data_IF_475504527770
#
_entry.id   IF_475504527770
#
_cell.length_a   1.000
_cell.length_b   1.000
_cell.length_c   1.000
_cell.angle_alpha   90.00
_cell.angle_beta   90.00
_cell.angle_gamma   90.00
#
_symmetry.space_group_name_H-M   'P 1'
#
loop_
_entity.id
_entity.type
_entity.pdbx_description
1 polymer ?
#
# COMPACT_ATOMS: atom_id res chain seq x y z
N UNK A 1 -35.60 49.53 -40.63
CA UNK A 1 -35.82 50.34 -41.73
C UNK A 1 -34.24 51.34 -41.83
N UNK A 2 -33.07 51.34 -42.94
CA UNK A 2 -32.29 51.81 -43.28
C UNK A 2 -32.22 53.50 -42.57
N UNK A 3 -30.56 53.82 -41.98
CA UNK A 3 -29.89 54.91 -42.69
C UNK A 3 -28.73 54.94 -41.97
N UNK A 4 -27.83 54.54 -43.09
CA UNK A 4 -26.20 54.92 -43.14
C UNK A 4 -26.00 56.38 -43.04
N UNK A 5 -24.72 56.58 -42.34
CA UNK A 5 -23.85 56.64 -42.95
C UNK A 5 -22.53 57.82 -42.54
N UNK A 6 -21.20 57.50 -41.81
CA UNK A 6 -20.45 58.61 -42.13
C UNK A 6 -18.97 58.44 -41.79
N UNK A 7 -18.10 57.60 -42.40
CA UNK A 7 -16.68 58.02 -41.94
C UNK A 7 -16.16 59.02 -42.37
N UNK A 8 -14.96 59.52 -41.47
CA UNK A 8 -13.95 59.82 -42.21
C UNK A 8 -12.55 59.53 -41.28
N UNK A 9 -11.41 59.00 -42.49
CA UNK A 9 -10.54 58.91 -41.78
C UNK A 9 -9.42 59.96 -41.67
N UNK A 10 -8.47 59.74 -41.03
CA UNK A 10 -6.99 61.15 -41.45
C UNK A 10 -6.12 60.56 -40.86
N UNK A 11 -5.19 60.53 -41.64
CA UNK A 11 -4.07 59.24 -41.57
C UNK A 11 -2.73 60.32 -41.24
N UNK A 12 -1.76 60.28 -40.03
CA UNK A 12 -0.22 59.97 -40.44
C UNK A 12 0.13 61.51 -40.37
N UNK A 13 1.44 61.51 -39.19
CA UNK A 13 2.49 61.92 -39.53
C UNK A 13 3.35 61.43 -38.06
N UNK A 14 4.50 60.46 -38.53
CA UNK A 14 5.70 59.99 -37.86
C UNK A 14 6.92 61.20 -37.81
N UNK A 15 7.44 61.39 -36.25
CA UNK A 15 8.64 61.33 -36.04
C UNK A 15 9.04 60.89 -34.74
N UNK A 16 10.06 59.97 -33.92
CA UNK A 16 11.25 59.69 -34.42
C UNK A 16 12.02 59.43 -33.29
N UNK A 17 12.27 58.19 -32.93
CA UNK A 17 13.10 58.07 -31.76
C UNK A 17 13.85 56.55 -32.19
N UNK A 18 14.45 55.94 -31.85
CA UNK A 18 15.28 54.90 -32.98
C UNK A 18 15.35 53.50 -32.35
N UNK A 19 15.25 52.75 -33.28
CA UNK A 19 16.07 51.48 -33.57
C UNK A 19 17.53 51.39 -33.11
N UNK A 20 17.73 50.98 -32.11
CA UNK A 20 19.26 50.31 -31.77
C UNK A 20 19.12 49.66 -30.06
N UNK A 21 18.88 48.87 -29.85
CA UNK A 21 19.43 47.51 -29.08
C UNK A 21 18.73 46.47 -29.73
N UNK A 22 19.20 45.87 -30.50
CA UNK A 22 19.50 44.33 -31.07
C UNK A 22 19.88 43.81 -30.85
N UNK A 23 20.09 42.89 -30.11
CA UNK A 23 21.56 42.54 -29.28
C UNK A 23 21.51 42.22 -28.19
N UNK A 24 21.71 41.21 -27.19
CA UNK A 24 21.86 41.06 -26.05
C UNK A 24 20.49 40.50 -25.14
N UNK A 25 19.50 39.27 -25.31
CA UNK A 25 20.28 38.17 -24.97
C UNK A 25 20.03 37.27 -25.93
N UNK A 26 20.32 36.38 -26.73
CA UNK A 26 20.13 34.63 -27.30
C UNK A 26 21.11 34.09 -25.79
N UNK A 27 20.15 34.47 -24.51
CA UNK A 27 20.89 33.16 -23.86
C UNK A 27 20.55 31.87 -24.33
N UNK A 28 21.13 30.74 -24.37
CA UNK A 28 20.88 29.32 -24.79
C UNK A 28 19.89 28.86 -24.06
N UNK A 29 18.75 29.18 -24.20
CA UNK A 29 17.44 27.93 -23.16
C UNK A 29 18.69 26.62 -23.20
N UNK A 30 18.99 27.10 -21.68
CA UNK A 30 19.99 25.89 -21.28
C UNK A 30 19.07 24.61 -21.49
N UNK A 31 19.62 23.22 -22.05
CA UNK A 31 19.75 22.11 -22.47
C UNK A 31 18.51 21.73 -20.96
N UNK A 32 17.42 21.60 -21.22
CA UNK A 32 16.61 20.39 -20.55
C UNK A 32 16.92 20.10 -19.34
N UNK A 33 16.67 20.69 -17.90
CA UNK A 33 15.99 20.04 -17.37
C UNK A 33 14.98 18.85 -17.51
N UNK A 34 15.59 17.33 -17.67
CA UNK A 34 14.88 16.41 -18.26
C UNK A 34 13.71 16.52 -17.74
N UNK A 35 13.02 16.13 -18.36
CA UNK A 35 11.40 16.51 -17.89
C UNK A 35 11.32 15.21 -16.93
N UNK A 36 12.13 14.03 -16.81
CA UNK A 36 12.46 12.74 -15.83
C UNK A 36 12.78 14.05 -14.47
N UNK A 37 13.84 14.98 -14.52
CA UNK A 37 14.21 16.14 -13.32
C UNK A 37 13.31 16.21 -12.66
N UNK A 38 12.14 17.19 -13.27
CA UNK A 38 11.00 18.06 -12.84
C UNK A 38 10.09 16.83 -12.32
N UNK A 39 9.61 15.85 -13.16
CA UNK A 39 8.48 14.64 -12.69
C UNK A 39 9.32 14.73 -10.89
N UNK A 40 10.59 13.84 -11.21
CA UNK A 40 11.28 13.70 -9.96
C UNK A 40 10.92 14.41 -8.42
N UNK A 41 10.97 16.11 -9.14
CA UNK A 41 10.92 16.69 -8.08
C UNK A 41 9.71 17.16 -7.94
N UNK A 42 8.61 17.10 -8.74
CA UNK A 42 7.35 16.89 -8.29
C UNK A 42 6.87 15.81 -7.24
N UNK A 43 7.19 14.81 -7.50
CA UNK A 43 6.78 13.37 -6.79
C UNK A 43 7.56 13.28 -5.43
N UNK A 44 8.15 14.22 -5.50
CA UNK A 44 9.61 14.12 -3.98
C UNK A 44 8.90 14.39 -2.88
N UNK A 45 8.45 13.41 -2.07
CA UNK A 45 7.65 13.36 -0.57
C UNK A 45 8.02 14.24 0.19
N UNK A 46 9.04 15.01 0.16
CA UNK A 46 9.48 16.24 1.17
C UNK A 46 8.81 17.30 0.87
N UNK A 47 8.23 17.56 -0.19
CA UNK A 47 7.38 18.76 -0.71
C UNK A 47 6.41 18.72 0.32
N UNK A 48 5.85 17.68 0.84
CA UNK A 48 4.16 17.36 1.83
C UNK A 48 4.90 17.05 3.01
N UNK A 49 5.42 16.46 3.23
CA UNK A 49 6.20 15.91 4.52
C UNK A 49 7.34 16.31 5.42
N UNK A 50 8.36 17.40 4.31
CA UNK A 50 9.06 17.76 5.10
C UNK A 50 10.70 17.12 5.03
N UNK A 51 11.42 17.75 5.92
CA UNK A 51 12.47 16.49 5.59
C UNK A 51 12.81 15.84 6.81
N UNK A 52 11.68 15.46 7.86
CA UNK A 52 11.60 14.13 8.82
C UNK A 52 11.57 13.27 8.32
N UNK A 53 11.26 12.49 9.29
CA UNK A 53 11.42 10.98 9.37
C UNK A 53 9.53 10.60 8.23
N UNK A 54 8.95 11.59 8.51
CA UNK A 54 7.34 10.96 7.99
C UNK A 54 8.01 10.97 6.35
N UNK A 55 8.98 12.05 6.07
CA UNK A 55 9.44 11.87 4.29
C UNK A 55 9.87 10.77 3.66
N UNK A 56 10.67 9.63 4.87
CA UNK A 56 11.58 8.73 4.80
C UNK A 56 10.60 7.68 4.50
N UNK A 57 9.32 7.53 5.58
CA UNK A 57 8.56 6.46 5.44
C UNK A 57 7.29 6.13 4.28
N UNK A 58 7.43 7.84 4.12
CA UNK A 58 6.81 8.16 2.81
C UNK A 58 7.30 7.49 1.89
N UNK A 59 8.50 7.62 1.67
CA UNK A 59 8.98 7.25 0.61
C UNK A 59 9.26 5.96 0.40
N UNK A 60 9.58 5.20 1.05
CA UNK A 60 9.66 3.99 1.44
C UNK A 60 7.87 3.24 0.95
N UNK A 61 6.74 3.66 1.34
CA UNK A 61 5.78 3.75 1.14
C UNK A 61 5.57 3.83 -0.54
N UNK A 62 5.86 4.87 -1.08
CA UNK A 62 6.00 4.78 -2.62
C UNK A 62 6.67 3.65 -3.23
N UNK A 63 7.77 3.20 -2.87
CA UNK A 63 7.99 2.55 -3.76
C UNK A 63 7.31 0.87 -3.68
N UNK A 64 6.51 1.11 -2.87
CA UNK A 64 5.38 -0.02 -3.25
C UNK A 64 4.40 -0.01 -3.95
N UNK A 65 4.51 1.19 -4.89
CA UNK A 65 3.56 1.65 -6.40
C UNK A 65 4.60 1.68 -7.50
N UNK A 66 3.73 1.31 -8.14
CA UNK A 66 3.81 1.35 -10.07
C UNK A 66 2.93 1.45 -10.70
N UNK A 67 3.41 2.46 -11.65
CA UNK A 67 2.72 3.23 -12.56
C UNK A 67 2.80 1.96 -13.97
N UNK A 68 1.48 1.45 -14.58
CA UNK A 68 1.46 0.46 -15.69
C UNK A 68 0.43 0.96 -16.89
N UNK A 69 0.58 0.69 -17.58
CA UNK A 69 -0.22 0.71 -19.19
C UNK A 69 -0.87 -0.88 -19.46
N UNK A 70 -2.27 -1.39 -18.95
CA UNK A 70 -2.70 -2.79 -19.09
C UNK A 70 -3.87 -2.58 -19.36
N UNK A 71 -4.23 -3.45 -20.84
CA UNK A 71 -5.32 -3.26 -21.19
C UNK A 71 -5.89 -2.39 -21.84
N UNK A 72 -4.95 -1.32 -22.61
CA UNK A 72 -4.97 0.25 -22.81
C UNK A 72 -5.13 1.21 -21.52
N UNK A 73 -4.99 0.75 -20.10
CA UNK A 73 -5.60 1.97 -19.39
C UNK A 73 -4.28 2.09 -18.58
N UNK A 74 -4.37 3.40 -18.23
CA UNK A 74 -2.75 3.83 -17.35
C UNK A 74 -3.31 3.23 -15.43
N UNK A 75 -2.93 2.66 -14.74
CA UNK A 75 -3.19 1.92 -13.65
C UNK A 75 -1.70 1.96 -12.99
N UNK A 76 -2.16 2.55 -11.33
CA UNK A 76 -1.49 2.67 -10.60
C UNK A 76 -1.23 1.60 -9.66
N UNK A 77 -0.24 0.71 -9.69
CA UNK A 77 -0.59 -0.82 -9.13
C UNK A 77 0.24 -0.44 -8.07
N UNK A 78 -0.14 -1.06 -6.63
CA UNK A 78 0.19 -1.42 -5.46
C UNK A 78 0.76 -2.50 -5.20
N UNK A 79 1.38 -2.95 -4.52
CA UNK A 79 2.18 -4.15 -3.93
C UNK A 79 0.81 -4.94 -3.21
N UNK A 80 0.48 -6.65 -3.99
CA UNK A 80 -0.35 -7.17 -3.37
C UNK A 80 0.07 -7.51 -2.24
N UNK A 81 -0.99 -7.88 -1.23
CA UNK A 81 -0.32 -8.73 0.07
C UNK A 81 -0.51 -10.37 -0.22
N UNK A 82 1.00 -10.32 0.73
CA UNK A 82 0.84 -11.71 0.67
C UNK A 82 0.33 -12.27 2.24
N UNK A 83 -0.08 -13.50 1.98
CA UNK A 83 -0.30 -13.92 3.45
C UNK A 83 0.16 -14.46 4.46
N UNK A 84 -0.27 -14.73 5.31
CA UNK A 84 0.16 -15.66 6.40
C UNK A 84 -0.15 -17.06 6.66
N UNK A 85 -0.17 -18.11 5.98
CA UNK A 85 -0.58 -19.53 6.05
C UNK A 85 -1.93 -19.77 6.36
N UNK A 86 -2.56 -19.24 6.16
CA UNK A 86 -4.30 -19.32 6.84
C UNK A 86 -5.03 -20.10 5.56
N UNK A 87 -4.62 -19.72 4.46
CA UNK A 87 -5.36 -20.67 3.29
C UNK A 87 -4.45 -21.83 3.04
N UNK A 88 -3.48 -22.05 3.48
CA UNK A 88 -2.80 -23.11 3.35
C UNK A 88 -3.02 -24.48 3.91
N UNK A 89 -3.68 -24.18 5.50
CA UNK A 89 -4.14 -25.31 6.19
C UNK A 89 -5.03 -26.14 5.63
N UNK A 90 -5.45 -25.97 4.14
CA UNK A 90 -6.99 -26.43 3.90
C UNK A 90 -6.29 -27.34 2.68
N UNK A 91 -5.23 -27.53 2.41
CA UNK A 91 -4.96 -28.45 1.57
C UNK A 91 -3.30 -29.04 1.98
N UNK A 92 -2.93 -30.65 1.55
CA UNK A 92 -1.88 -31.36 1.27
C UNK A 92 -0.45 -30.66 0.23
N UNK A 93 -0.79 -29.79 -0.95
CA UNK A 93 0.20 -29.01 -1.45
C UNK A 93 1.13 -27.99 -0.72
N UNK A 94 2.19 -28.20 -0.31
CA UNK A 94 2.96 -26.62 -0.14
C UNK A 94 3.38 -25.67 -0.98
N UNK A 95 2.76 -24.72 -1.05
CA UNK A 95 3.01 -23.16 -2.01
C UNK A 95 3.30 -21.96 -0.91
N UNK A 96 4.08 -21.17 -1.39
CA UNK A 96 4.63 -20.03 -0.37
C UNK A 96 4.24 -18.82 -1.43
N UNK A 97 4.04 -17.20 -1.33
CA UNK A 97 4.91 -16.14 -1.68
C UNK A 97 6.05 -15.85 -2.06
N UNK A 98 6.68 -15.35 -3.16
CA UNK A 98 7.86 -15.16 -3.43
C UNK A 98 8.47 -14.49 -1.89
N UNK A 99 9.58 -14.41 -1.61
CA UNK A 99 10.08 -14.09 -0.90
C UNK A 99 9.33 -14.58 0.80
N UNK A 100 8.44 -15.32 0.64
CA UNK A 100 7.72 -15.24 2.48
C UNK A 100 7.03 -14.11 2.45
N UNK A 101 6.08 -13.13 1.54
CA UNK A 101 6.14 -11.97 2.35
C UNK A 101 6.79 -10.99 2.89
N UNK A 102 7.90 -10.97 3.04
CA UNK A 102 9.04 -10.13 3.38
C UNK A 102 10.11 -9.48 2.21
N UNK A 103 9.82 -9.94 1.03
CA UNK A 103 10.58 -9.39 -0.06
C UNK A 103 10.46 -7.86 0.26
N UNK A 104 11.46 -7.37 -0.50
CA UNK A 104 11.71 -5.82 -0.54
C UNK A 104 11.18 -5.45 -1.80
N UNK A 105 10.48 -4.19 -2.05
CA UNK A 105 9.64 -3.57 -3.09
C UNK A 105 10.21 -3.57 -4.26
N UNK A 106 11.95 -3.63 -4.39
CA UNK A 106 12.82 -3.61 -5.94
C UNK A 106 12.52 -5.47 -6.04
N UNK A 107 12.92 -5.93 -5.51
CA UNK A 107 12.75 -7.97 -5.78
C UNK A 107 12.04 -8.01 -6.09
N UNK A 108 10.60 -7.15 -5.67
CA UNK A 108 9.69 -8.17 -5.72
C UNK A 108 8.59 -7.31 -7.05
N UNK A 109 8.66 -6.38 -7.45
CA UNK A 109 8.42 -5.47 -8.55
C UNK A 109 8.88 -6.23 -9.71
N UNK A 110 10.22 -6.67 -10.02
CA UNK A 110 11.01 -7.33 -10.34
C UNK A 110 10.69 -9.01 -11.45
N UNK A 111 9.74 -9.12 -10.25
CA UNK A 111 8.49 -10.27 -10.62
C UNK A 111 7.85 -10.20 -11.36
N UNK A 112 6.93 -8.90 -11.07
CA UNK A 112 5.60 -8.59 -11.11
C UNK A 112 5.87 -8.49 -12.23
N UNK A 113 6.35 -7.57 -12.77
CA UNK A 113 6.68 -7.39 -14.11
C UNK A 113 7.25 -8.64 -15.02
N UNK A 114 7.45 -8.96 -14.81
CA UNK A 114 8.14 -10.62 -15.54
C UNK A 114 6.58 -11.53 -15.39
N UNK A 115 5.69 -11.68 -14.38
CA UNK A 115 4.17 -11.89 -14.59
C UNK A 115 3.52 -11.53 -15.44
N UNK A 116 3.14 -9.92 -15.44
CA UNK A 116 2.41 -9.16 -16.29
C UNK A 116 2.62 -9.32 -17.44
N UNK A 117 3.90 -9.51 -17.85
CA UNK A 117 4.42 -9.46 -19.15
C UNK A 117 4.33 -11.13 -19.45
N UNK A 118 3.81 -11.76 -18.75
CA UNK A 118 3.78 -13.34 -19.63
C UNK A 118 2.51 -13.63 -20.20
N UNK A 119 2.65 -14.73 -21.46
CA UNK A 119 1.68 -15.27 -22.28
C UNK A 119 0.39 -15.12 -21.64
N UNK A 120 0.53 -15.77 -20.29
CA UNK A 120 -0.90 -16.39 -19.31
C UNK A 120 -1.73 -14.81 -18.79
N UNK A 121 -0.74 -14.07 -18.18
CA UNK A 121 -1.56 -12.67 -18.16
C UNK A 121 -2.60 -12.38 -19.18
N UNK A 122 -1.76 -12.16 -20.28
CA UNK A 122 -2.41 -11.43 -21.86
C UNK A 122 -3.37 -12.27 -22.00
N UNK A 123 -3.48 -13.74 -21.77
CA UNK A 123 -4.87 -14.68 -21.99
C UNK A 123 -5.94 -14.35 -21.11
N UNK A 124 -5.45 -14.42 -19.54
CA UNK A 124 -6.18 -13.85 -18.60
C UNK A 124 -6.82 -12.72 -18.50
N UNK A 125 -6.19 -11.02 -19.00
CA UNK A 125 -6.75 -9.77 -19.40
C UNK A 125 -7.76 -10.07 -21.29
N UNK A 126 -7.61 -10.92 -22.01
CA UNK A 126 -8.21 -11.22 -22.92
C UNK A 126 -9.96 -11.91 -22.64
N UNK A 127 -9.90 -13.04 -21.90
CA UNK A 127 -10.53 -12.94 -20.73
C UNK A 127 -11.41 -12.38 -19.82
N UNK A 128 -10.75 -11.35 -20.08
CA UNK A 128 -11.94 -10.33 -18.66
C UNK A 128 -12.36 -9.27 -20.08
N UNK A 129 -12.07 -9.21 -20.91
CA UNK A 129 -12.46 -8.17 -21.92
C UNK A 129 -13.61 -9.04 -23.23
N UNK A 130 -14.10 -10.34 -23.21
CA UNK A 130 -14.49 -10.40 -24.13
C UNK A 130 -15.83 -10.18 -24.03
N UNK A 131 -16.80 -9.29 -23.65
CA UNK A 131 -17.73 -8.76 -23.06
C UNK A 131 -19.18 -9.32 -22.69
N UNK A 132 -18.87 -10.65 -22.11
CA UNK A 132 -19.35 -11.65 -21.38
C UNK A 132 -19.36 -11.56 -19.62
N UNK A 133 -20.81 -11.46 -18.86
CA UNK A 133 -20.24 -11.80 -17.46
C UNK A 133 -19.78 -13.31 -17.50
N UNK A 134 -19.06 -13.78 -16.33
CA UNK A 134 -18.19 -15.38 -16.10
C UNK A 134 -18.04 -15.07 -14.51
N UNK A 135 -17.88 -16.24 -14.30
CA UNK A 135 -16.85 -16.04 -13.04
C UNK A 135 -15.58 -16.92 -13.08
N UNK A 136 -14.89 -16.14 -12.99
CA UNK A 136 -13.08 -16.49 -12.57
C UNK A 136 -12.73 -17.30 -11.55
N UNK A 137 -12.55 -18.63 -11.53
CA UNK A 137 -12.24 -19.68 -10.95
C UNK A 137 -10.52 -19.21 -10.74
N UNK A 138 -9.63 -18.96 -9.73
CA UNK A 138 -8.28 -19.40 -9.37
C UNK A 138 -7.85 -20.31 -8.48
N UNK A 139 -6.88 -21.15 -8.94
CA UNK A 139 -6.30 -22.08 -7.71
C UNK A 139 -5.01 -21.82 -7.46
N UNK A 140 -4.55 -21.40 -6.26
CA UNK A 140 -3.62 -20.78 -5.86
C UNK A 140 -2.59 -22.03 -5.82
N UNK A 141 -3.21 -23.07 -5.26
CA UNK A 141 -1.76 -24.12 -5.40
C UNK A 141 -1.04 -24.65 -6.43
N UNK A 142 -1.72 -24.28 -7.53
CA UNK A 142 -1.57 -24.62 -8.98
C UNK A 142 -0.93 -23.45 -10.08
N UNK A 143 -1.66 -22.07 -9.28
CA UNK A 143 -1.05 -21.09 -10.16
C UNK A 143 -1.84 -20.87 -11.10
N UNK A 144 -3.07 -21.50 -11.39
CA UNK A 144 -3.71 -21.59 -12.67
C UNK A 144 -5.01 -20.83 -12.10
N UNK A 145 -5.45 -20.62 -13.23
CA UNK A 145 -7.32 -19.62 -13.14
C UNK A 145 -7.93 -20.56 -14.69
N UNK A 146 -9.14 -20.40 -14.34
CA UNK A 146 -9.77 -21.24 -15.05
C UNK A 146 -11.58 -19.99 -15.69
N UNK A 147 -12.39 -20.33 -16.55
CA UNK A 147 -13.55 -19.83 -16.36
C UNK A 147 -14.56 -20.62 -16.65
N UNK A 148 -15.59 -19.94 -15.83
CA UNK A 148 -17.44 -20.47 -15.43
C UNK A 148 -18.29 -19.37 -16.41
N UNK A 149 -18.74 -19.72 -17.45
CA UNK A 149 -19.88 -19.59 -18.43
C UNK A 149 -21.33 -20.17 -17.58
N UNK A 150 -21.51 -21.13 -16.45
CA UNK A 150 -22.25 -21.40 -16.28
C UNK A 150 -23.52 -20.51 -15.68
N UNK A 151 -24.45 -20.46 -16.08
CA UNK A 151 -25.70 -19.68 -15.48
C UNK A 151 -25.82 -19.68 -13.98
N UNK A 152 -25.72 -20.81 -13.77
CA UNK A 152 -26.22 -21.22 -12.51
C UNK A 152 -25.01 -20.71 -11.11
N UNK A 153 -23.78 -20.66 -11.65
CA UNK A 153 -22.35 -20.26 -11.14
C UNK A 153 -22.82 -18.66 -11.36
N UNK A 154 -23.30 -18.03 -12.20
CA UNK A 154 -23.15 -16.41 -12.16
C UNK A 154 -24.63 -16.07 -11.26
N UNK A 155 -25.57 -16.54 -11.44
CA UNK A 155 -26.73 -16.44 -10.82
C UNK A 155 -26.39 -16.61 -9.39
N UNK A 156 -26.24 -17.82 -8.55
CA UNK A 156 -25.22 -17.73 -7.62
C UNK A 156 -24.62 -16.63 -6.62
N UNK A 157 -23.54 -16.59 -7.62
CA UNK A 157 -22.61 -15.50 -7.02
C UNK A 157 -23.40 -14.04 -7.19
N UNK A 158 -24.17 -13.47 -8.05
CA UNK A 158 -25.37 -12.82 -7.50
C UNK A 158 -26.03 -12.50 -6.42
N UNK A 159 -26.61 -13.80 -6.40
CA UNK A 159 -27.56 -13.69 -5.37
C UNK A 159 -26.64 -13.87 -3.66
N UNK A 160 -25.55 -13.58 -3.77
CA UNK A 160 -24.11 -13.20 -2.59
C UNK A 160 -23.91 -15.16 -2.24
N UNK A 161 -24.35 -16.26 -2.85
CA UNK A 161 -24.39 -17.31 -2.53
C UNK A 161 -22.68 -17.94 -2.85
N UNK A 162 -21.81 -17.32 -2.07
CA UNK A 162 -20.31 -17.38 -2.35
C UNK A 162 -19.80 -19.04 -2.94
N UNK A 163 -18.91 -19.67 -3.52
CA UNK A 163 -19.04 -21.08 -3.90
C UNK A 163 -17.40 -20.98 -3.91
N UNK A 164 -16.40 -20.14 -3.95
CA UNK A 164 -14.96 -20.59 -3.51
C UNK A 164 -14.72 -21.01 -2.32
N UNK A 165 -13.15 -21.65 -2.54
CA UNK A 165 -12.79 -22.08 -1.26
C UNK A 165 -11.44 -21.14 -0.80
N UNK A 166 -11.34 -21.21 0.01
CA UNK A 166 -10.30 -20.31 0.39
C UNK A 166 -9.04 -20.27 -0.61
N UNK A 167 -8.22 -21.68 -0.73
CA UNK A 167 -7.73 -21.90 -1.94
C UNK A 167 -7.87 -21.74 -3.61
N UNK A 168 -9.25 -21.60 -3.76
CA UNK A 168 -9.80 -21.61 -4.96
C UNK A 168 -11.10 -19.92 -4.85
N UNK A 169 -10.74 -19.34 -4.69
CA UNK A 169 -11.42 -17.78 -5.01
C UNK A 169 -12.32 -17.85 -6.39
N UNK A 170 -13.61 -17.46 -6.18
CA UNK A 170 -14.68 -17.38 -6.81
C UNK A 170 -14.72 -16.09 -7.26
N UNK A 171 -14.36 -15.01 -8.75
CA UNK A 171 -14.48 -14.00 -8.40
C UNK A 171 -15.39 -13.95 -10.08
N UNK A 172 -16.74 -13.33 -9.54
CA UNK A 172 -17.63 -12.72 -10.67
C UNK A 172 -17.14 -11.43 -11.06
N UNK A 173 -17.03 -11.44 -12.44
CA UNK A 173 -16.56 -10.55 -13.53
C UNK A 173 -17.43 -10.30 -14.82
N UNK A 174 -17.80 -8.88 -14.89
CA UNK A 174 -18.90 -8.40 -15.84
C UNK A 174 -18.40 -8.80 -17.39
N UNK A 175 -17.08 -8.75 -17.63
CA UNK A 175 -16.48 -8.54 -19.15
C UNK A 175 -15.88 -7.53 -19.97
N UNK A 176 -16.26 -6.57 -18.93
CA UNK A 176 -16.13 -5.42 -19.25
C UNK A 176 -14.38 -4.43 -19.36
N UNK A 177 -14.01 -6.14 -19.19
CA UNK A 177 -12.29 -5.69 -19.26
C UNK A 177 -11.17 -5.49 -18.21
N UNK A 178 -10.14 -5.43 -18.20
CA UNK A 178 -8.82 -5.63 -16.83
C UNK A 178 -9.43 -4.08 -15.77
N UNK A 179 -9.99 -4.47 -14.94
CA UNK A 179 -9.45 -3.58 -13.55
C UNK A 179 -8.10 -3.55 -12.59
N UNK A 180 -7.89 -2.61 -11.67
CA UNK A 180 -6.51 -2.86 -10.70
C UNK A 180 -6.98 -4.26 -9.80
N UNK A 181 -8.61 -4.08 -9.67
CA UNK A 181 -8.51 -5.02 -8.41
C UNK A 181 -8.38 -6.78 -9.38
N UNK A 182 -8.71 -6.60 -10.90
CA UNK A 182 -7.98 -8.16 -11.16
C UNK A 182 -6.69 -8.37 -11.27
N UNK A 183 -5.77 -7.07 -11.86
CA UNK A 183 -4.62 -7.26 -11.67
C UNK A 183 -3.95 -7.90 -9.72
N UNK A 184 -4.48 -6.88 -9.27
CA UNK A 184 -4.17 -7.51 -7.78
C UNK A 184 -4.48 -9.01 -7.62
N UNK A 185 -5.60 -9.19 -8.19
CA UNK A 185 -6.37 -10.92 -7.97
C UNK A 185 -5.60 -11.79 -8.52
N UNK A 186 -4.98 -11.41 -9.74
CA UNK A 186 -3.78 -12.68 -10.11
C UNK A 186 -2.61 -12.18 -9.93
N UNK A 187 -2.12 -11.38 -9.47
CA UNK A 187 -0.94 -11.11 -8.94
C UNK A 187 -0.89 -11.89 -7.93
N UNK A 188 -2.22 -11.92 -6.71
CA UNK A 188 -2.23 -12.61 -5.83
C UNK A 188 -2.39 -14.51 -5.69
N UNK A 189 -2.90 -14.59 -6.54
CA UNK A 189 -3.19 -15.96 -6.77
C UNK A 189 -2.75 -16.49 -7.63
N UNK A 190 -1.94 -16.11 -8.45
CA UNK A 190 -1.31 -16.92 -9.51
C UNK A 190 0.27 -16.74 -9.79
N UNK A 191 0.77 -15.21 -9.49
CA UNK A 191 1.70 -14.50 -9.60
C UNK A 191 2.62 -14.98 -8.40
N UNK A 192 1.74 -15.48 -6.77
CA UNK A 192 2.35 -15.45 -5.68
C UNK A 192 2.93 -14.35 -5.32
N UNK A 193 3.00 -13.34 -5.73
CA UNK A 193 3.59 -12.27 -5.26
C UNK A 193 3.03 -11.21 -4.49
N UNK A 194 3.64 -10.84 -3.51
CA UNK A 194 3.32 -9.56 -2.67
C UNK A 194 4.23 -9.69 -1.51
N UNK A 195 4.17 -8.68 0.14
CA UNK A 195 4.22 -8.32 1.10
C UNK A 195 3.28 -8.52 1.59
N UNK A 196 3.61 -9.11 3.26
CA UNK A 196 2.38 -9.10 4.50
C UNK A 196 2.80 -8.01 5.68
N UNK A 197 1.75 -8.06 6.18
CA UNK A 197 1.77 -6.57 6.88
C UNK A 197 3.16 -6.44 7.71
N UNK A 198 3.97 -7.37 8.61
CA UNK A 198 5.09 -7.36 9.04
C UNK A 198 6.14 -7.07 8.10
N UNK A 199 6.49 -7.68 7.24
CA UNK A 199 7.14 -7.75 5.98
C UNK A 199 7.37 -6.27 5.23
N UNK A 200 5.84 -6.00 5.33
CA UNK A 200 5.92 -4.28 5.10
C UNK A 200 6.50 -2.99 6.05
N UNK A 201 6.38 -3.17 7.42
CA UNK A 201 6.76 -2.88 8.70
C UNK A 201 8.48 -3.37 9.03
N UNK A 202 8.78 -4.34 8.20
CA UNK A 202 10.53 -4.30 8.33
C UNK A 202 10.62 -3.64 7.22
N UNK A 203 10.37 -3.68 6.06
CA UNK A 203 10.58 -2.38 4.81
C UNK A 203 11.11 -1.31 5.40
N UNK A 204 9.86 -0.56 5.85
CA UNK A 204 9.65 1.02 6.24
C UNK A 204 10.98 1.01 7.47
N UNK A 205 10.69 0.25 8.26
CA UNK A 205 12.19 0.06 9.42
C UNK A 205 13.13 0.11 9.04
N UNK A 206 13.35 -0.45 7.88
CA UNK A 206 14.68 -1.03 7.72
C UNK A 206 15.48 0.52 6.26
N UNK A 207 14.28 1.07 5.65
CA UNK A 207 14.06 2.17 5.12
C UNK A 207 14.96 3.37 5.43
N UNK A 208 14.14 3.44 6.72
CA UNK A 208 14.24 4.57 7.91
C UNK A 208 15.85 4.53 8.61
N UNK A 209 16.30 3.19 8.93
CA UNK A 209 17.71 2.59 9.54
C UNK A 209 18.99 2.97 8.55
N UNK A 210 18.60 2.80 7.10
CA UNK A 210 19.56 2.71 6.37
C UNK A 210 19.52 4.06 5.56
N UNK A 211 18.82 5.09 6.11
CA UNK A 211 18.97 6.42 5.72
C UNK A 211 19.54 7.11 6.76
N UNK A 212 19.74 6.47 7.99
CA UNK A 212 20.71 6.57 9.38
C UNK A 212 21.77 6.07 9.22
N UNK A 213 22.41 5.54 8.09
CA UNK A 213 23.81 4.56 7.73
C UNK A 213 23.44 3.52 8.89
N UNK A 214 22.62 3.11 9.18
CA UNK A 214 22.21 1.30 10.42
C UNK A 214 21.84 0.38 9.00
N UNK A 215 22.44 -0.63 8.93
CA UNK A 215 22.20 -1.87 8.97
C UNK A 215 21.25 -2.72 9.78
N UNK A 216 19.66 -2.07 9.54
CA UNK A 216 19.02 -3.01 10.61
C UNK A 216 18.83 -4.62 10.72
N UNK A 217 19.10 -4.94 9.25
CA UNK A 217 19.31 -6.62 9.30
C UNK A 217 20.56 -7.20 10.11
N UNK A 218 21.67 -6.73 9.35
CA UNK A 218 22.76 -6.66 10.64
C UNK A 218 23.05 -6.41 12.17
N UNK A 219 22.18 -5.61 12.50
CA UNK A 219 22.39 -4.78 13.75
C UNK A 219 21.54 -6.00 14.70
N UNK A 220 20.37 -6.97 14.05
CA UNK A 220 19.24 -7.38 14.93
C UNK A 220 19.66 -8.81 14.41
N UNK A 221 20.41 -9.23 13.66
CA UNK A 221 20.81 -10.52 13.24
C UNK A 221 21.17 -11.91 14.20
N UNK A 222 21.47 -11.23 15.19
CA UNK A 222 21.35 -12.24 16.42
C UNK A 222 20.29 -12.35 17.56
N UNK A 223 19.09 -11.32 17.59
CA UNK A 223 18.08 -11.20 17.78
C UNK A 223 17.10 -11.73 17.26
N UNK A 224 17.37 -11.03 16.21
CA UNK A 224 16.15 -12.59 14.96
C UNK A 224 16.78 -13.96 15.21
N UNK A 225 17.47 -14.54 15.46
CA UNK A 225 18.19 -15.61 15.51
C UNK A 225 18.40 -16.39 13.84
N UNK A 226 18.76 -15.51 13.28
CA UNK A 226 18.99 -15.72 11.82
C UNK A 226 20.36 -16.64 11.76
N UNK A 227 20.14 -17.73 11.04
CA UNK A 227 21.04 -18.77 11.03
C UNK A 227 21.80 -18.68 9.01
N UNK A 228 23.11 -18.70 9.43
CA UNK A 228 23.88 -19.59 8.26
C UNK A 228 23.77 -18.20 7.24
N UNK A 229 23.59 -16.81 7.55
CA UNK A 229 23.77 -15.95 6.31
C UNK A 229 21.90 -15.73 5.57
N UNK A 230 21.26 -16.57 5.88
CA UNK A 230 19.96 -15.82 5.83
C UNK A 230 19.19 -14.67 5.62
N UNK A 231 18.71 -14.05 5.18
CA UNK A 231 18.03 -12.74 4.63
C UNK A 231 17.21 -12.25 6.28
N UNK A 232 17.68 -11.23 7.08
CA UNK A 232 17.18 -11.49 8.35
C UNK A 232 15.74 -10.78 8.12
N UNK A 233 14.92 -10.27 6.74
CA UNK A 233 13.85 -10.15 6.60
C UNK A 233 12.90 -11.48 7.04
N UNK A 234 13.17 -12.16 6.41
CA UNK A 234 12.58 -13.44 6.66
C UNK A 234 12.32 -14.09 8.17
N UNK A 235 12.75 -12.83 9.16
CA UNK A 235 12.88 -13.46 10.61
C UNK A 235 11.88 -12.67 11.26
N UNK A 236 11.89 -11.38 11.04
CA UNK A 236 10.72 -10.18 11.57
C UNK A 236 9.66 -10.15 11.30
N UNK A 237 9.19 -11.19 11.72
CA UNK A 237 7.89 -11.15 12.06
C UNK A 237 6.69 -10.80 12.92
N UNK A 238 5.48 -10.99 13.29
CA UNK A 238 4.98 -10.42 14.44
C UNK A 238 4.92 -10.87 15.48
N UNK A 239 5.51 -11.74 15.66
CA UNK A 239 5.66 -12.43 16.91
C UNK A 239 7.18 -11.79 17.57
N UNK A 240 7.98 -11.16 16.42
CA UNK A 240 9.83 -10.70 16.74
C UNK A 240 8.92 -9.54 17.38
N UNK A 241 8.25 -8.26 16.81
CA UNK A 241 7.46 -7.01 17.37
C UNK A 241 6.34 -7.57 18.60
N UNK A 242 5.75 -8.67 19.07
CA UNK A 242 5.50 -9.12 20.08
C UNK A 242 6.10 -9.35 21.10
N UNK A 243 7.49 -9.82 21.09
CA UNK A 243 8.89 -10.51 22.08
C UNK A 243 8.63 -9.21 23.06
N UNK A 244 9.22 -9.67 23.79
CA UNK A 244 9.94 -9.60 25.34
C UNK A 244 11.45 -8.69 25.23
N UNK A 245 12.09 -9.06 23.28
CA UNK A 245 13.09 -8.42 23.20
C UNK A 245 13.53 -7.37 24.10
N UNK A 246 14.71 -6.81 24.53
CA UNK A 246 15.44 -5.11 24.60
C UNK A 246 15.31 -4.36 23.78
N UNK A 247 15.31 -5.06 22.30
CA UNK A 247 15.16 -4.20 20.95
C UNK A 247 13.68 -3.50 20.64
N UNK A 248 12.80 -4.40 21.49
CA UNK A 248 11.25 -3.80 21.03
C UNK A 248 10.87 -3.10 22.69
N UNK A 249 10.69 -1.71 22.48
CA UNK A 249 10.08 -0.35 23.36
C UNK A 249 8.77 -0.87 23.49
N UNK A 250 8.00 -1.26 24.56
CA UNK A 250 6.62 -1.18 24.84
C UNK A 250 6.13 0.54 24.46
N UNK A 251 5.53 0.90 24.18
CA UNK A 251 4.88 2.43 23.86
C UNK A 251 3.42 1.88 24.84
N UNK A 252 3.30 3.24 25.98
CA UNK A 252 1.76 3.48 26.19
C UNK A 252 1.28 4.03 25.22
N UNK A 253 -0.21 3.58 24.52
CA UNK A 253 -1.12 3.76 23.24
C UNK A 253 -1.70 5.09 23.78
N UNK A 254 -1.99 5.91 24.70
CA UNK A 254 -2.02 7.01 24.78
C UNK A 254 -1.23 8.09 23.48
N UNK A 255 -2.44 8.80 22.89
CA UNK A 255 -2.17 9.42 21.33
C UNK A 255 -1.05 10.05 21.76
N UNK A 256 -0.61 11.24 22.90
CA UNK A 256 0.72 11.90 23.10
C UNK A 256 1.84 11.17 23.22
N UNK A 257 1.39 10.07 23.81
CA UNK A 257 3.26 9.17 23.64
C UNK A 257 3.60 8.66 21.76
N UNK A 258 2.72 8.72 20.85
CA UNK A 258 2.95 7.90 19.87
C UNK A 258 3.25 8.82 18.92
N UNK A 259 4.44 8.28 18.22
CA UNK A 259 5.73 9.12 17.34
C UNK A 259 5.13 8.35 15.84
N UNK A 260 5.72 9.00 14.72
CA UNK A 260 6.15 8.67 13.67
C UNK A 260 7.48 7.17 13.83
N UNK A 261 7.19 6.14 12.84
CA UNK A 261 7.78 4.99 13.04
C UNK A 261 7.78 4.07 14.19
N UNK A 262 6.56 4.51 15.19
CA UNK A 262 6.17 3.64 16.06
C UNK A 262 4.80 2.02 14.96
N UNK A 263 5.15 0.83 16.12
CA UNK A 263 4.45 0.05 15.62
C UNK A 263 2.96 -0.27 16.35
N UNK A 264 2.22 -0.84 15.24
CA UNK A 264 0.97 -0.80 15.90
C UNK A 264 0.70 -2.37 15.80
N UNK A 265 0.31 -3.21 16.32
CA UNK A 265 0.16 -4.62 16.79
C UNK A 265 -1.19 -4.70 17.46
N UNK A 266 -1.79 -5.87 16.13
CA UNK A 266 -3.56 -5.61 16.44
C UNK A 266 -3.48 -7.74 16.62
N UNK A 267 -4.78 -8.22 17.16
CA UNK A 267 -4.93 -9.25 17.53
C UNK A 267 -5.85 -10.35 16.30
N UNK A 268 -5.03 -11.21 16.31
CA UNK A 268 -6.48 -12.46 15.40
C UNK A 268 -7.38 -12.68 16.39
N UNK A 269 -8.15 -13.26 15.73
CA UNK A 269 -9.48 -14.37 16.00
C UNK A 269 -9.34 -15.20 16.96
N UNK A 270 -8.08 -15.57 17.38
CA UNK A 270 -7.86 -16.77 18.19
C UNK A 270 -7.07 -15.53 19.63
N UNK A 271 -7.02 -14.49 19.36
CA UNK A 271 -6.38 -13.36 20.19
C UNK A 271 -4.84 -13.25 20.52
N UNK A 272 -4.44 -14.22 19.31
CA UNK A 272 -2.84 -13.57 19.37
C UNK A 272 -2.40 -12.85 18.21
N UNK A 273 -1.02 -11.75 18.02
CA UNK A 273 -0.74 -11.16 17.74
C UNK A 273 -0.51 -11.64 16.16
N UNK A 274 -1.24 -10.96 14.96
CA UNK A 274 -0.91 -11.87 13.54
C UNK A 274 -0.93 -10.67 12.74
N UNK A 275 -1.44 -9.03 12.92
CA UNK A 275 -1.45 -8.05 12.10
C UNK A 275 -0.32 -6.73 12.67
N UNK A 276 -0.05 -6.07 11.70
CA UNK A 276 1.13 -4.97 12.13
C UNK A 276 0.77 -3.81 11.09
N UNK A 277 1.20 -2.75 11.51
CA UNK A 277 1.19 -1.26 10.75
C UNK A 277 2.59 -0.50 11.50
N UNK A 278 2.82 0.77 10.69
CA UNK A 278 3.61 1.77 11.35
C UNK A 278 2.95 3.12 11.40
N UNK A 279 2.84 3.78 11.90
CA UNK A 279 2.58 5.45 12.27
C UNK A 279 3.61 6.06 11.34
N UNK A 280 2.70 6.98 10.36
CA UNK A 280 3.58 7.38 9.51
C UNK A 280 3.91 9.19 9.77
N UNK A 281 2.37 9.32 10.76
CA UNK A 281 2.39 10.98 10.99
C UNK A 281 1.60 10.80 12.68
N UNK A 282 1.43 11.73 13.28
CA UNK A 282 0.63 12.34 14.54
C UNK A 282 0.50 13.89 13.99
N UNK A 283 -0.98 14.14 13.76
CA UNK A 283 -1.42 15.70 13.84
C UNK A 283 -2.11 15.84 15.19
N UNK A 284 -1.51 16.39 16.17
CA UNK A 284 -2.11 16.84 16.83
C UNK A 284 -2.90 17.93 17.39
N UNK A 285 -2.96 18.77 16.17
CA UNK A 285 -3.84 19.67 16.01
C UNK A 285 -4.81 19.65 15.31
N UNK A 286 -4.88 18.77 13.95
CA UNK A 286 -6.14 18.80 12.93
C UNK A 286 -6.69 17.24 13.67
N UNK A 287 -6.04 16.79 14.95
CA UNK A 287 -6.81 15.42 15.47
C UNK A 287 -6.57 14.01 14.79
N UNK A 288 -5.47 14.18 14.07
CA UNK A 288 -4.98 13.02 13.10
C UNK A 288 -3.91 12.15 13.45
N UNK A 289 -4.02 11.25 13.16
CA UNK A 289 -2.77 9.56 13.06
C UNK A 289 -3.12 9.34 11.87
N UNK A 290 -1.94 9.33 11.11
CA UNK A 290 -1.69 8.54 9.23
C UNK A 290 -0.87 7.57 9.70
N UNK A 291 -1.65 6.45 9.42
CA UNK A 291 -0.87 4.78 9.36
C UNK A 291 -0.81 3.92 8.26
N UNK A 292 -0.07 3.08 8.19
CA UNK A 292 0.53 2.47 6.74
C UNK A 292 0.43 0.91 6.79
N UNK A 293 -0.43 0.21 6.18
CA UNK A 293 -0.22 -1.51 6.43
C UNK A 293 -0.39 -2.10 4.96
N UNK A 294 -0.09 -3.41 5.00
CA UNK A 294 -0.53 -4.48 3.96
C UNK A 294 -1.73 -5.15 4.49
N UNK A 295 -2.40 -4.97 3.67
CA UNK A 295 -3.70 -6.52 4.30
C UNK A 295 -4.70 -6.67 2.86
N UNK A 296 -5.24 -7.68 2.73
CA UNK A 296 -6.20 -8.21 1.73
C UNK A 296 -7.54 -7.60 2.64
N UNK A 297 -7.71 -7.66 4.10
CA UNK A 297 -8.91 -7.32 4.60
C UNK A 297 -9.48 -5.76 4.42
N UNK A 298 -9.05 -5.25 3.35
CA UNK A 298 -9.50 -3.82 2.66
C UNK A 298 -10.56 -3.86 2.04
N UNK A 299 -10.82 -2.61 1.45
CA UNK A 299 -11.61 -2.16 0.00
C UNK A 299 -11.21 -2.73 -0.87
N UNK A 300 -11.46 -3.27 -2.00
CA UNK A 300 -11.14 -4.01 -3.34
C UNK A 300 -9.95 -2.95 -3.73
N UNK A 301 -10.47 -1.56 -3.81
CA UNK A 301 -9.48 -0.69 -4.21
C UNK A 301 -8.17 -0.38 -3.35
N UNK A 302 -8.48 -0.47 -2.17
CA UNK A 302 -6.78 -0.63 -1.19
C UNK A 302 -6.29 -1.90 -0.77
N UNK A 303 -6.75 -2.86 -1.26
CA UNK A 303 -6.27 -4.08 -0.97
C UNK A 303 -4.81 -3.91 -1.76
N UNK A 304 -4.10 -4.44 -0.48
CA UNK A 304 -2.65 -4.77 -0.53
C UNK A 304 -1.45 -3.55 0.91
N UNK A 305 -0.75 -2.93 0.10
CA UNK A 305 -0.25 -1.32 1.05
C UNK A 305 -1.05 -0.62 0.46
N UNK A 306 -1.39 0.04 1.76
CA UNK A 306 -2.11 1.27 1.70
C UNK A 306 -2.33 2.41 3.11
N UNK A 307 -2.97 3.46 2.78
CA UNK A 307 -3.02 4.07 3.82
C UNK A 307 -4.19 4.13 4.92
N UNK A 308 -4.60 4.16 5.84
CA UNK A 308 -5.12 4.79 7.11
C UNK A 308 -5.49 5.65 8.23
N UNK A 309 -6.59 5.96 8.82
CA UNK A 309 -6.21 7.02 9.18
C UNK A 309 -7.18 6.64 11.12
N UNK A 310 -6.78 7.23 12.22
CA UNK A 310 -7.48 7.67 13.37
C UNK A 310 -7.68 8.88 13.99
N UNK A 311 -9.04 9.44 13.87
CA UNK A 311 -9.31 10.85 14.31
C UNK A 311 -9.63 10.43 15.56
N UNK A 312 -9.04 12.32 16.48
CA UNK A 312 -9.19 11.98 17.86
C UNK A 312 -9.19 13.03 18.17
N UNK A 313 -9.85 13.70 19.17
CA UNK A 313 -10.17 15.09 19.84
C UNK A 313 -8.91 15.72 19.99
N UNK A 314 -8.70 17.03 19.53
CA UNK A 314 -6.86 17.34 19.94
C UNK A 314 -6.84 18.14 21.34
N UNK A 315 -8.17 18.43 21.79
CA UNK A 315 -8.28 18.41 23.21
C UNK A 315 -7.76 17.26 24.38
N UNK A 316 -7.68 16.38 24.22
CA UNK A 316 -7.45 15.16 24.52
C UNK A 316 -6.68 14.19 24.41
N UNK A 317 -5.45 14.60 24.29
CA UNK A 317 -4.08 13.82 23.90
C UNK A 317 -4.29 12.60 24.74
N UNK A 318 -4.38 12.51 26.01
CA UNK A 318 -4.33 11.37 26.68
C UNK A 318 -5.11 9.93 26.62
N UNK A 319 -6.16 10.08 25.58
CA UNK A 319 -6.83 9.28 25.08
C UNK A 319 -5.93 7.90 24.81
N UNK A 320 -6.09 6.82 25.06
CA UNK A 320 -5.52 5.27 24.66
C UNK A 320 -6.59 5.41 23.52
N UNK A 321 -5.32 4.46 22.71
CA UNK A 321 -6.15 3.92 21.34
C UNK A 321 -7.15 2.87 21.31
N UNK A 322 -7.39 2.45 22.46
CA UNK A 322 -8.36 1.29 22.85
C UNK A 322 -9.60 2.23 22.86
N UNK A 323 -9.71 3.34 22.74
CA UNK A 323 -11.13 4.23 23.46
C UNK A 323 -12.03 4.18 22.27
N UNK A 324 -13.23 3.92 22.44
CA UNK A 324 -14.39 3.71 21.69
C UNK A 324 -14.36 5.73 21.68
N UNK A 325 -13.75 6.29 21.42
CA UNK A 325 -14.20 7.57 20.87
C UNK A 325 -13.22 8.04 19.75
N UNK A 326 -12.35 7.30 19.17
CA UNK A 326 -11.46 7.45 18.35
C UNK A 326 -12.43 6.46 17.14
N UNK A 327 -11.97 7.22 15.55
CA UNK A 327 -13.09 6.95 14.36
C UNK A 327 -11.76 6.51 13.85
N UNK A 328 -11.71 5.01 13.28
CA UNK A 328 -10.59 4.37 12.51
C UNK A 328 -11.26 4.57 11.15
N UNK A 329 -10.81 4.78 10.49
CA UNK A 329 -11.12 4.55 9.05
C UNK A 329 -10.81 3.20 7.94
N UNK A 330 -9.87 2.33 8.70
CA UNK A 330 -9.64 1.32 7.91
C UNK A 330 -11.20 0.41 8.14
N UNK A 331 -11.79 0.23 7.33
CA UNK A 331 -12.70 -1.16 7.33
C UNK A 331 -12.06 -2.70 6.85
N UNK A 332 -12.64 -3.08 7.47
CA UNK A 332 -12.67 -4.69 7.04
C UNK A 332 -13.19 -5.47 5.90
N UNK A 333 -12.86 -5.97 4.87
CA UNK A 333 -14.00 -6.46 4.41
C UNK A 333 -13.25 -7.78 4.14
N UNK A 334 -14.34 -8.75 3.16
CA UNK A 334 -13.21 -10.02 2.76
C UNK A 334 -12.08 -9.70 1.73
N UNK A 335 -11.14 -10.89 2.04
CA UNK A 335 -10.48 -10.95 1.07
C UNK A 335 -10.49 -11.19 -0.44
N UNK A 336 -11.92 -11.70 -0.69
CA UNK A 336 -12.20 -11.87 -2.23
C UNK A 336 -13.76 -11.64 -2.07
N UNK A 337 -14.78 -10.42 -2.94
CA UNK A 337 -15.69 -10.61 -3.18
C UNK A 337 -16.89 -11.65 -2.58
N UNK A 338 -17.44 -11.88 -1.34
CA UNK A 338 -18.37 -13.24 -1.44
C UNK A 338 -17.65 -13.82 -0.22
N UNK A 339 -16.52 -13.99 -0.24
CA UNK A 339 -15.84 -14.64 0.87
C UNK A 339 -16.79 -14.14 2.53
N UNK A 340 -16.33 -14.90 3.39
CA UNK A 340 -16.34 -14.52 4.84
C UNK A 340 -15.75 -13.12 5.61
N UNK A 341 -16.55 -12.16 5.71
CA UNK A 341 -15.86 -11.33 6.16
C UNK A 341 -15.19 -11.10 7.59
N UNK A 342 -14.31 -10.44 7.98
CA UNK A 342 -13.36 -10.26 9.17
C UNK A 342 -14.60 -9.97 10.01
N UNK A 343 -14.58 -10.94 11.61
CA UNK A 343 -15.41 -10.59 12.95
C UNK A 343 -15.48 -9.05 13.10
N UNK A 344 -14.19 -8.25 12.90
CA UNK A 344 -14.28 -6.87 13.36
C UNK A 344 -14.41 -6.36 11.99
N UNK A 345 -15.21 -4.91 12.21
CA UNK A 345 -15.99 -4.40 11.41
C UNK A 345 -14.88 -3.14 10.35
N UNK A 346 -13.91 -3.00 11.62
CA UNK A 346 -12.61 -1.74 11.30
C UNK A 346 -11.77 -2.44 12.48
N UNK A 347 -10.00 -1.85 12.55
CA UNK A 347 -9.17 -1.93 12.89
C UNK A 347 -9.22 -1.66 14.19
N UNK A 348 -10.06 -0.78 14.44
CA UNK A 348 -10.29 -0.37 15.71
C UNK A 348 -11.07 -0.92 16.58
N UNK A 349 -12.24 -2.25 15.97
CA UNK A 349 -12.71 -2.93 16.93
C UNK A 349 -12.01 -3.76 17.10
N UNK A 350 -10.80 -4.30 16.05
CA UNK A 350 -9.80 -5.37 16.13
C UNK A 350 -8.79 -5.18 16.98
N UNK A 351 -8.20 -3.53 17.16
CA UNK A 351 -7.52 -3.20 18.66
C UNK A 351 -8.29 -3.45 19.18
N UNK A 352 -9.29 -3.21 19.85
CA UNK A 352 -10.18 -3.21 21.45
C UNK A 352 -10.48 -4.79 21.46
N UNK A 353 -10.44 -5.40 20.49
CA UNK A 353 -10.74 -6.78 20.81
C UNK A 353 -9.91 -7.53 21.91
N UNK A 354 -10.72 -8.70 22.56
CA UNK A 354 -10.02 -9.50 23.82
C UNK A 354 -8.82 -8.45 24.93
N UNK A 355 -9.86 -7.44 25.35
CA UNK A 355 -9.41 -6.80 26.34
C UNK A 355 -8.82 -7.42 27.85
N UNK A 356 -9.44 -8.59 27.90
CA UNK A 356 -8.30 -9.58 28.93
C UNK A 356 -7.33 -10.41 28.19
N UNK A 357 -6.69 -10.36 27.01
CA UNK A 357 -5.50 -10.54 26.92
C UNK A 357 -4.50 -9.40 26.35
N UNK A 358 -5.23 -7.68 27.07
CA UNK A 358 -4.94 -6.60 27.24
C UNK A 358 -5.06 -5.80 25.31
N UNK A 359 -5.96 -6.21 24.94
CA UNK A 359 -6.23 -5.42 23.45
C UNK A 359 -4.52 -5.52 22.54
N UNK A 360 -4.37 -4.71 21.47
CA UNK A 360 -3.89 -4.41 20.66
C UNK A 360 -3.00 -3.54 21.72
N UNK A 361 -1.52 -3.53 20.43
CA UNK A 361 -0.34 -2.65 21.49
C UNK A 361 0.10 -1.68 20.22
N UNK A 362 1.46 -0.75 21.23
CA UNK A 362 2.00 0.04 19.90
C UNK A 362 3.43 -0.56 20.89
N UNK A 363 4.43 -0.78 19.97
CA UNK A 363 5.75 -0.66 20.40
C UNK A 363 7.05 -0.15 19.50
N UNK A 364 8.01 0.49 19.39
CA UNK A 364 8.80 1.16 18.61
C UNK A 364 10.07 0.49 18.60
N UNK A 365 10.68 0.02 17.60
CA UNK A 365 12.17 -0.91 17.58
C UNK A 365 13.35 0.23 18.10
N UNK A 366 14.13 -0.23 18.91
CA UNK A 366 15.66 0.73 19.62
C UNK A 366 16.21 1.44 18.55
N UNK A 367 16.28 0.29 17.70
CA UNK A 367 17.81 0.55 16.37
C UNK A 367 17.21 1.94 15.53
N UNK A 368 15.76 1.92 15.58
CA UNK A 368 15.04 2.62 14.62
C UNK A 368 14.58 4.32 15.21
N UNK A 369 14.27 4.08 16.23
CA UNK A 369 14.32 4.93 16.97
C UNK A 369 15.55 6.33 17.87
N UNK A 370 16.62 5.48 17.77
CA UNK A 370 17.85 6.02 17.39
C UNK A 370 18.33 6.60 16.58
N UNK A 371 17.85 5.85 15.09
CA UNK A 371 18.15 6.62 13.80
C UNK A 371 16.90 8.25 13.83
N UNK A 372 16.20 8.06 14.30
CA UNK A 372 15.04 8.80 13.84
C UNK A 372 15.42 10.51 14.93
N UNK A 373 15.83 10.02 16.27
CA UNK A 373 16.23 10.94 17.17
C UNK A 373 17.55 11.97 16.93
N UNK A 374 18.12 11.22 15.37
CA UNK A 374 19.47 11.90 14.88
C UNK A 374 19.42 13.16 13.38
N UNK A 375 17.65 12.96 12.99
CA UNK A 375 17.03 12.99 11.72
C UNK A 375 16.90 14.08 12.23
#
# INVERSE_FOLDING_TARGET
MRKKKKFRAAAVRFVGLPLLLMLIFLLPVTAEESDESVLAAYSDPARIWGSGVERLIEEAYRLCFKTRILGGKVMNLRMPFAQDNERDKLTEVEWGFLGGGKGNPAFLWERIDQVLDSADFRNYTEALSDGREKVIIFDIPTQTWSVSRDLFDIARMKAGSYQGLLHRPYVLVSGRGLEASDVYNYLYCVGLTGMDCSGFVWHVQSYIAAAGGVDLGRTLARVLGVSGGADPSMYAGTSFYNSTSSQIIPVNDEIRNLRPGDIILFRAEDGGMAHSAVIQSVDFSAGVIRYLQCTDEAPLAERGVHESFIYFNPANTAVSLSSPSLTWTQRRYPPFPGERASPFSDDGQRYRAYPDKGGGRVVRLRAVSEVIGRL
#
